data_IF_048956144821
#
_entry.id   IF_048956144821
#
_cell.length_a   1.000
_cell.length_b   1.000
_cell.length_c   1.000
_cell.angle_alpha   90.00
_cell.angle_beta   90.00
_cell.angle_gamma   90.00
#
_symmetry.space_group_name_H-M   'P 1'
#
loop_
_entity.id
_entity.type
_entity.pdbx_description
1 polymer ?
#
# COMPACT_ATOMS: atom_id res chain seq x y z
N UNK A 1 24.61 12.84 13.75
CA UNK A 1 24.33 12.49 12.34
C UNK A 1 22.81 12.48 12.42
N UNK A 2 21.56 13.18 12.08
CA UNK A 2 20.40 12.43 12.24
C UNK A 2 20.09 11.78 11.37
N UNK A 3 19.26 10.77 10.73
CA UNK A 3 18.78 9.77 9.76
C UNK A 3 18.08 10.77 9.66
N UNK A 4 18.26 10.65 7.85
CA UNK A 4 17.60 11.41 6.69
C UNK A 4 15.97 11.07 7.16
N UNK A 5 14.77 11.59 7.06
CA UNK A 5 13.67 11.26 7.11
C UNK A 5 13.25 10.25 5.38
N UNK A 6 12.50 9.91 5.36
CA UNK A 6 11.98 8.80 4.09
C UNK A 6 11.91 10.12 2.70
N UNK A 7 11.10 10.77 2.67
CA UNK A 7 11.40 12.20 1.80
C UNK A 7 12.72 12.94 1.53
N UNK A 8 13.34 12.61 2.55
CA UNK A 8 15.11 13.42 2.23
C UNK A 8 15.57 12.29 1.58
N UNK A 9 15.38 11.30 1.61
CA UNK A 9 16.28 9.85 1.26
C UNK A 9 14.87 10.14 -0.54
N UNK A 10 14.14 10.03 -0.52
CA UNK A 10 13.77 9.80 -1.89
C UNK A 10 14.09 11.11 -2.72
N UNK A 11 14.43 12.36 -2.18
CA UNK A 11 14.98 13.47 -2.62
C UNK A 11 16.42 13.67 -3.23
N UNK A 12 17.02 12.68 -2.96
CA UNK A 12 18.10 12.24 -2.95
C UNK A 12 18.65 10.91 -3.54
N UNK A 13 17.90 10.73 -4.37
CA UNK A 13 17.55 9.05 -5.31
C UNK A 13 18.20 9.19 -6.24
N UNK A 14 18.96 9.06 -6.86
CA UNK A 14 18.92 8.86 -8.34
C UNK A 14 18.25 8.16 -9.20
N UNK A 15 18.00 8.41 -10.25
CA UNK A 15 17.07 7.57 -11.34
C UNK A 15 17.44 6.30 -11.17
N UNK A 16 16.21 5.93 -10.86
CA UNK A 16 15.98 4.41 -10.57
C UNK A 16 15.83 3.40 -11.72
N UNK A 17 16.77 3.42 -12.64
CA UNK A 17 16.97 2.76 -14.14
C UNK A 17 17.04 1.10 -13.66
N UNK A 18 15.96 0.26 -14.32
CA UNK A 18 14.78 0.82 -14.49
C UNK A 18 13.85 0.83 -13.51
N UNK A 19 14.15 0.13 -12.44
CA UNK A 19 13.54 -0.25 -11.23
C UNK A 19 14.46 -0.24 -9.97
N UNK A 20 13.86 0.62 -9.09
CA UNK A 20 14.76 0.60 -7.53
C UNK A 20 14.00 0.11 -5.98
N UNK A 21 14.22 -0.51 -5.65
CA UNK A 21 13.46 -1.05 -4.25
C UNK A 21 14.37 -1.07 -3.07
N UNK A 22 13.47 -0.37 -2.08
CA UNK A 22 14.01 -0.18 -1.24
C UNK A 22 13.20 -0.74 0.11
N UNK A 23 13.83 -1.67 0.83
CA UNK A 23 13.04 -2.38 2.09
C UNK A 23 13.38 -1.28 3.39
N UNK A 24 12.00 -1.54 4.09
CA UNK A 24 12.15 -0.44 5.09
C UNK A 24 11.32 -1.39 6.26
N UNK A 25 11.47 -1.05 7.85
CA UNK A 25 10.77 -1.42 8.60
C UNK A 25 10.29 -0.03 9.12
N UNK A 26 9.23 0.60 9.19
CA UNK A 26 8.57 2.03 10.15
C UNK A 26 8.01 1.77 11.01
N UNK A 27 8.46 2.31 12.27
CA UNK A 27 7.88 2.13 13.75
C UNK A 27 6.74 2.54 13.47
N UNK A 28 5.36 2.59 14.25
CA UNK A 28 4.13 3.28 14.56
C UNK A 28 4.56 4.73 14.55
N UNK A 29 2.89 5.56 13.96
CA UNK A 29 3.16 6.93 14.99
C UNK A 29 4.26 8.06 13.91
N UNK A 30 4.42 7.54 12.81
CA UNK A 30 5.61 7.72 11.54
C UNK A 30 4.36 8.55 10.55
N UNK A 31 5.20 9.71 10.15
CA UNK A 31 4.17 10.16 9.19
C UNK A 31 5.44 10.62 8.19
N UNK A 32 5.21 10.37 6.93
CA UNK A 32 6.14 11.11 6.01
C UNK A 32 5.59 12.33 5.36
N UNK A 33 5.97 13.44 5.29
CA UNK A 33 5.22 14.53 5.14
C UNK A 33 5.56 14.72 3.65
N UNK A 34 4.29 16.05 3.03
CA UNK A 34 4.59 15.63 1.90
C UNK A 34 5.63 16.42 0.96
N UNK A 35 5.77 15.44 -0.11
CA UNK A 35 6.63 15.41 -1.08
C UNK A 35 6.60 14.99 -1.99
N UNK A 36 7.44 15.40 -3.53
CA UNK A 36 7.36 14.86 -4.71
C UNK A 36 8.79 14.58 -5.05
N UNK A 37 8.90 13.16 -6.16
CA UNK A 37 9.90 12.88 -6.88
C UNK A 37 9.34 12.69 -8.47
N UNK A 38 10.70 12.72 -9.30
CA UNK A 38 10.28 12.85 -10.44
C UNK A 38 10.38 11.18 -10.80
N UNK A 39 9.84 10.58 -10.51
CA UNK A 39 9.59 8.70 -10.79
C UNK A 39 8.19 8.27 -9.88
N UNK A 40 7.88 7.27 -10.84
CA UNK A 40 6.80 6.76 -9.94
C UNK A 40 7.40 6.13 -8.72
N UNK A 41 6.29 5.83 -7.89
CA UNK A 41 6.35 4.50 -6.68
C UNK A 41 5.11 3.91 -6.54
N UNK A 42 5.92 2.40 -6.40
CA UNK A 42 4.66 1.19 -6.07
C UNK A 42 4.68 1.13 -5.04
N UNK A 43 3.97 1.53 -3.83
CA UNK A 43 4.59 0.44 -1.67
C UNK A 43 3.52 -0.84 -2.00
N UNK A 44 4.36 -1.37 -1.52
CA UNK A 44 4.14 -2.97 -1.45
C UNK A 44 4.29 -2.71 0.38
N UNK A 45 3.13 -2.81 1.45
CA UNK A 45 2.60 -3.30 2.29
C UNK A 45 3.22 -4.82 2.59
N UNK A 46 3.93 -5.27 3.84
CA UNK A 46 3.65 -6.65 4.25
C UNK A 46 3.03 -6.98 5.19
N UNK A 47 3.03 -6.20 6.10
CA UNK A 47 2.86 -5.99 7.90
C UNK A 47 1.92 -4.49 7.73
N UNK A 48 1.04 -4.55 8.46
CA UNK A 48 0.57 -3.02 9.04
C UNK A 48 -0.05 -2.25 7.96
N UNK A 49 -0.65 -1.36 8.26
CA UNK A 49 -1.35 -0.57 7.34
C UNK A 49 -0.60 1.09 6.89
N UNK A 50 -0.59 1.44 5.77
CA UNK A 50 -0.49 2.64 5.41
C UNK A 50 -1.51 3.50 4.84
N UNK A 51 -1.47 4.56 5.01
CA UNK A 51 -2.23 5.24 4.27
C UNK A 51 -1.44 6.81 3.14
N UNK A 52 -1.98 6.36 1.83
CA UNK A 52 -1.25 7.40 1.61
C UNK A 52 -2.30 8.52 1.09
N UNK A 53 -1.89 9.76 1.21
CA UNK A 53 -2.75 10.63 0.36
C UNK A 53 -2.07 11.25 -0.63
N UNK A 54 -3.08 11.65 -1.53
CA UNK A 54 -2.18 12.21 -2.96
C UNK A 54 -3.61 12.94 -3.34
N UNK A 55 -3.36 14.55 -3.17
CA UNK A 55 -4.45 15.87 -2.99
C UNK A 55 -5.12 15.46 -2.07
N UNK A 56 -6.90 15.53 -2.83
CA UNK A 56 -7.95 14.79 -2.18
C UNK A 56 -7.94 13.29 -1.96
N UNK A 57 -7.12 12.63 -2.85
CA UNK A 57 -7.45 10.92 -2.87
C UNK A 57 -6.84 10.29 -1.01
N UNK A 58 -7.58 9.73 -0.85
CA UNK A 58 -6.52 8.52 0.45
C UNK A 58 -6.57 7.20 -0.05
N UNK A 59 -5.42 6.82 -0.34
CA UNK A 59 -5.00 5.23 -0.68
C UNK A 59 -4.91 4.27 0.62
N UNK A 60 -5.32 3.64 0.75
CA UNK A 60 -4.97 2.31 1.67
C UNK A 60 -4.68 0.84 1.48
N UNK A 61 -4.21 0.28 0.77
CA UNK A 61 -4.36 -1.13 0.19
C UNK A 61 -4.09 -1.97 1.37
N UNK A 62 -4.92 -3.09 0.88
CA UNK A 62 -4.62 -4.39 1.77
C UNK A 62 -3.27 -5.50 1.10
N UNK A 63 -3.13 -6.24 1.61
CA UNK A 63 -1.67 -7.49 1.35
C UNK A 63 -1.71 -7.65 -0.37
N UNK A 64 -3.38 -7.33 -0.92
CA UNK A 64 -3.12 -8.06 -1.88
C UNK A 64 -2.87 -7.38 -3.29
N UNK A 65 -2.57 -5.74 -2.96
CA UNK A 65 -2.28 -4.55 -4.09
C UNK A 65 -1.14 -3.34 -3.68
N UNK A 66 -0.86 -2.97 -4.37
CA UNK A 66 0.23 -2.17 -4.17
C UNK A 66 -0.52 -1.07 -4.93
N UNK A 67 -0.02 0.23 -3.65
CA UNK A 67 -0.78 1.57 -4.09
C UNK A 67 0.29 2.10 -4.80
N UNK A 68 0.01 2.74 -6.27
CA UNK A 68 0.70 3.20 -7.09
C UNK A 68 0.44 4.98 -7.13
N UNK A 69 1.76 5.37 -6.80
CA UNK A 69 1.79 6.82 -7.07
C UNK A 69 2.37 7.38 -8.49
N UNK A 70 2.05 8.26 -9.60
CA UNK A 70 2.66 8.74 -10.81
C UNK A 70 3.70 9.34 -9.78
N UNK A 71 5.01 9.82 -11.66
CA UNK A 71 5.89 10.50 -10.89
C UNK A 71 5.00 12.37 -10.81
N UNK A 72 5.95 12.88 -9.95
CA UNK A 72 5.81 14.67 -9.98
C UNK A 72 4.74 14.91 -8.97
N UNK A 73 3.96 14.03 -8.89
CA UNK A 73 2.34 14.03 -7.29
C UNK A 73 3.18 14.15 -6.27
N UNK A 74 2.57 15.06 -5.37
CA UNK A 74 3.07 15.52 -4.17
C UNK A 74 2.04 14.22 -3.61
N UNK A 75 2.70 13.68 -2.24
CA UNK A 75 2.00 13.07 -2.02
C UNK A 75 2.84 12.70 -0.43
N UNK A 76 1.92 12.19 0.97
CA UNK A 76 1.98 11.81 1.76
C UNK A 76 1.64 10.43 2.17
N UNK A 77 2.34 9.85 3.41
CA UNK A 77 1.92 8.89 4.17
C UNK A 77 2.20 8.75 5.50
N UNK A 78 0.83 7.85 6.15
CA UNK A 78 1.07 7.65 7.61
C UNK A 78 0.67 6.31 7.88
N UNK A 79 0.98 6.37 9.23
CA UNK A 79 1.12 4.52 9.81
C UNK A 79 1.25 4.55 11.20
N UNK A 80 -0.78 3.94 11.64
CA UNK A 80 -0.09 4.30 13.18
C UNK A 80 0.47 3.29 13.88
N UNK A 81 0.62 1.91 13.18
CA UNK A 81 1.42 0.75 13.46
C UNK A 81 2.45 0.63 12.79
N UNK A 82 3.69 -0.01 13.44
CA UNK A 82 4.89 -0.81 12.66
C UNK A 82 4.48 -1.50 11.78
N UNK A 83 5.22 -1.17 10.72
CA UNK A 83 4.79 -1.60 9.28
C UNK A 83 5.68 -2.14 8.14
N UNK A 84 6.22 -3.17 7.63
CA UNK A 84 7.32 -3.72 7.13
C UNK A 84 6.63 -3.22 4.92
N UNK A 85 7.51 -2.26 5.10
CA UNK A 85 7.37 -1.69 3.56
C UNK A 85 8.39 -1.51 2.78
N UNK A 86 8.23 -1.44 1.67
CA UNK A 86 8.68 -1.72 0.37
C UNK A 86 8.33 -0.90 -0.54
N UNK A 87 8.95 0.18 -0.75
CA UNK A 87 9.63 1.31 -2.20
C UNK A 87 9.27 0.42 -3.44
N UNK A 88 9.17 0.83 -4.26
CA UNK A 88 9.49 0.21 -5.49
C UNK A 88 9.22 1.78 -6.37
N UNK A 89 10.83 2.15 -6.72
CA UNK A 89 10.81 3.12 -7.76
C UNK A 89 10.92 2.77 -9.45
N UNK A 90 10.13 3.85 -9.85
CA UNK A 90 9.50 3.39 -11.36
C UNK A 90 10.34 4.36 -12.06
N UNK A 91 11.39 3.95 -13.09
CA UNK A 91 12.13 4.77 -13.83
C UNK A 91 11.32 5.78 -14.98
N UNK A 92 11.57 7.42 -15.51
CA UNK A 92 10.62 7.66 -16.26
C UNK A 92 10.51 6.86 -17.56
N UNK A 93 11.42 6.04 -18.21
CA UNK A 93 11.25 4.99 -19.38
C UNK A 93 9.86 3.85 -18.43
N UNK A 94 9.40 3.60 -17.64
CA UNK A 94 8.50 2.22 -17.58
C UNK A 94 7.88 2.91 -16.76
N UNK A 95 7.43 4.46 -16.09
CA UNK A 95 6.65 4.76 -15.51
C UNK A 95 5.18 5.54 -16.22
N UNK A 96 5.39 5.46 -17.86
CA UNK A 96 4.47 6.04 -18.83
C UNK A 96 3.54 4.61 -19.12
N UNK A 97 3.96 3.49 -18.81
CA UNK A 97 3.62 2.13 -18.91
C UNK A 97 2.21 1.65 -17.89
N UNK A 98 2.36 2.61 -16.78
CA UNK A 98 1.25 2.50 -15.52
C UNK A 98 0.42 3.45 -15.34
N UNK A 99 -0.62 3.38 -14.86
CA UNK A 99 -2.03 4.36 -15.08
C UNK A 99 -1.53 5.70 -14.97
N UNK A 100 -1.93 6.43 -15.47
CA UNK A 100 -1.28 8.33 -15.03
C UNK A 100 -2.43 8.88 -13.48
N UNK A 101 -2.95 8.06 -12.99
CA UNK A 101 -3.65 8.50 -12.08
C UNK A 101 -3.22 7.66 -10.55
N UNK A 102 -3.42 8.08 -9.32
CA UNK A 102 -2.85 7.15 -8.32
C UNK A 102 -4.04 6.35 -8.29
N UNK A 103 -3.84 5.09 -8.12
CA UNK A 103 -4.74 4.19 -7.53
C UNK A 103 -4.24 2.95 -7.05
N UNK A 104 -4.90 2.12 -6.82
CA UNK A 104 -4.63 0.46 -6.15
C UNK A 104 -4.54 -0.48 -7.70
N UNK A 105 -2.96 -1.22 -7.81
CA UNK A 105 -2.86 -1.72 -8.57
C UNK A 105 -3.17 -3.38 -8.11
N UNK A 106 -3.55 -4.09 -8.67
CA UNK A 106 -3.88 -6.20 -7.54
C UNK A 106 -2.66 -6.19 -8.06
N UNK A 107 -2.46 -7.41 -6.91
CA UNK A 107 -1.50 -8.20 -7.12
C UNK A 107 -1.60 -9.99 -7.45
N UNK A 108 -1.29 -9.97 -8.77
CA UNK A 108 -1.64 -11.74 -9.07
C UNK A 108 -0.61 -12.53 -8.59
N UNK A 109 -0.98 -13.86 -8.73
CA UNK A 109 -0.12 -14.72 -8.59
C UNK A 109 1.80 -14.81 -8.81
N UNK A 110 1.71 -13.95 -10.20
CA UNK A 110 3.15 -14.05 -10.50
C UNK A 110 4.13 -12.79 -10.08
N UNK A 111 2.80 -11.80 -9.87
CA UNK A 111 3.52 -10.51 -9.62
C UNK A 111 3.66 -11.01 -7.99
N UNK A 112 3.16 -11.38 -7.46
CA UNK A 112 3.67 -11.76 -5.74
C UNK A 112 4.82 -12.43 -6.01
N UNK A 113 4.95 -13.76 -7.09
CA UNK A 113 6.36 -14.58 -7.14
C UNK A 113 7.46 -13.84 -7.41
N UNK A 114 7.15 -12.75 -8.03
CA UNK A 114 8.45 -11.57 -8.37
C UNK A 114 8.90 -10.63 -7.40
N UNK A 115 7.89 -10.42 -6.68
CA UNK A 115 8.05 -9.72 -5.94
C UNK A 115 8.92 -10.42 -4.37
N UNK A 116 8.22 -11.57 -4.53
CA UNK A 116 9.29 -12.33 -3.23
C UNK A 116 10.37 -13.13 -3.66
N UNK A 117 10.62 -12.86 -4.94
CA UNK A 117 11.92 -13.44 -5.28
C UNK A 117 12.95 -12.45 -5.29
N UNK A 118 12.47 -11.37 -5.55
CA UNK A 118 13.47 -9.96 -5.21
C UNK A 118 13.70 -9.29 -3.82
N UNK A 119 12.30 -9.61 -3.13
CA UNK A 119 12.45 -9.13 -1.65
C UNK A 119 13.47 -10.03 -1.04
N UNK A 120 13.84 -11.89 -1.09
CA UNK A 120 14.59 -13.02 -0.81
C UNK A 120 16.19 -12.78 -0.60
N UNK A 121 16.25 -12.26 -2.31
CA UNK A 121 17.48 -11.75 -2.62
C UNK A 121 17.90 -9.87 -2.49
N UNK A 122 17.46 -9.67 -1.70
CA UNK A 122 17.55 -8.49 -1.28
C UNK A 122 17.90 -7.57 -2.89
N UNK A 123 17.10 -7.79 -4.01
CA UNK A 123 17.56 -6.69 -4.92
C UNK A 123 16.95 -5.07 -4.36
N UNK A 124 18.30 -4.36 -4.70
CA UNK A 124 18.12 -2.75 -4.74
C UNK A 124 18.06 -2.19 -6.20
N UNK A 125 19.00 -2.01 -6.61
CA UNK A 125 19.00 -1.11 -8.04
C UNK A 125 19.47 -3.11 -9.05
N UNK A 126 18.18 -2.90 -10.35
CA UNK A 126 18.63 -3.92 -11.28
C UNK A 126 20.06 -4.47 -11.79
N UNK A 127 20.79 -4.15 -11.41
CA UNK A 127 22.58 -4.53 -11.59
C UNK A 127 22.94 -5.58 -12.58
N UNK A 128 21.92 -6.74 -12.67
CA UNK A 128 22.25 -7.42 -14.16
C UNK A 128 20.91 -7.68 -15.07
N UNK A 129 21.34 -7.91 -16.00
CA UNK A 129 20.29 -8.11 -17.45
C UNK A 129 19.25 -8.85 -16.95
N UNK A 130 19.52 -9.97 -16.35
CA UNK A 130 18.32 -11.18 -15.19
C UNK A 130 17.32 -10.03 -14.64
N UNK A 131 17.79 -9.51 -13.54
CA UNK A 131 16.81 -8.83 -13.38
C UNK A 131 16.39 -7.20 -13.92
N UNK A 132 16.79 -6.83 -15.02
CA UNK A 132 16.36 -6.23 -15.41
C UNK A 132 15.14 -6.49 -16.44
N UNK A 133 15.29 -7.69 -16.98
CA UNK A 133 14.62 -8.44 -17.23
C UNK A 133 12.98 -8.39 -16.70
N UNK A 134 13.58 -8.91 -15.52
CA UNK A 134 12.19 -9.45 -14.79
C UNK A 134 11.60 -8.34 -13.80
N UNK A 135 12.34 -7.27 -13.96
CA UNK A 135 11.47 -5.71 -13.65
C UNK A 135 10.86 -5.55 -15.07
N UNK A 136 11.05 -5.12 -15.88
CA UNK A 136 10.44 -5.13 -17.20
C UNK A 136 9.00 -6.06 -17.27
N UNK A 137 9.15 -6.95 -17.22
CA UNK A 137 8.20 -8.01 -17.26
C UNK A 137 7.04 -8.09 -16.17
N UNK A 138 7.39 -7.28 -14.94
CA UNK A 138 6.73 -7.17 -13.56
C UNK A 138 6.01 -5.87 -13.78
N UNK A 139 6.55 -5.03 -14.70
CA UNK A 139 5.79 -3.79 -14.90
C UNK A 139 5.37 -3.75 -16.17
N UNK A 140 5.13 -4.49 -17.11
CA UNK A 140 4.36 -5.11 -18.11
C UNK A 140 3.10 -5.92 -17.67
N UNK A 141 3.22 -6.76 -17.19
CA UNK A 141 2.59 -7.29 -15.80
C UNK A 141 1.57 -6.82 -15.26
N UNK A 142 2.00 -5.69 -14.29
CA UNK A 142 1.62 -4.61 -13.70
C UNK A 142 0.43 -3.71 -14.62
N UNK A 143 1.15 -2.85 -15.77
CA UNK A 143 0.10 -2.57 -16.48
C UNK A 143 -1.09 -2.95 -17.14
N UNK A 144 -1.05 -4.61 -16.97
CA UNK A 144 -2.27 -5.39 -17.23
C UNK A 144 -3.51 -5.96 -16.35
N UNK A 145 -2.90 -5.23 -14.98
CA UNK A 145 -3.80 -6.09 -13.70
C UNK A 145 -4.98 -4.69 -13.48
N UNK A 146 -6.16 -5.57 -13.05
CA UNK A 146 -7.06 -4.63 -12.56
C UNK A 146 -6.36 -3.66 -11.98
N UNK A 147 -7.54 -2.55 -11.89
CA UNK A 147 -6.99 -1.00 -11.68
C UNK A 147 -8.18 -0.84 -10.67
N UNK A 148 -7.97 -0.03 -9.01
CA UNK A 148 -9.13 0.61 -8.05
C UNK A 148 -8.74 1.80 -8.11
N UNK A 149 -9.64 2.59 -7.68
CA UNK A 149 -9.33 4.15 -7.50
C UNK A 149 -9.27 4.17 -5.79
N UNK A 150 -10.34 3.47 -5.02
CA UNK A 150 -10.18 2.53 -3.51
C UNK A 150 -10.19 1.24 -3.42
N UNK A 151 -10.25 1.14 -2.11
CA UNK A 151 -10.71 -0.04 -1.67
C UNK A 151 -10.65 0.13 -0.16
N UNK A 152 -12.13 -0.93 0.21
CA UNK A 152 -12.17 -0.87 1.32
C UNK A 152 -12.32 -2.27 1.54
N UNK A 153 -11.58 -3.30 2.59
CA UNK A 153 -10.79 -4.00 2.46
C UNK A 153 -12.09 -4.47 3.37
N UNK A 154 -12.58 -6.17 2.39
CA UNK A 154 -13.63 -7.16 2.39
C UNK A 154 -13.16 -8.21 3.30
N UNK A 155 -13.94 -8.62 3.86
CA UNK A 155 -13.73 -9.90 5.26
C UNK A 155 -14.64 -11.08 4.62
N UNK A 156 -14.41 -12.21 4.75
CA UNK A 156 -14.64 -13.68 4.98
C UNK A 156 -15.46 -13.79 6.51
N UNK A 157 -14.82 -13.03 7.22
CA UNK A 157 -15.20 -13.07 8.52
C UNK A 157 -16.80 -13.28 9.07
N UNK A 158 -17.00 -14.91 9.64
CA UNK A 158 -18.50 -14.56 9.83
C UNK A 158 -18.68 -13.20 10.61
N UNK A 159 -18.50 -12.35 11.49
CA UNK A 159 -18.74 -11.30 12.41
C UNK A 159 -18.45 -10.08 11.58
N UNK A 160 -17.11 -10.02 10.93
CA UNK A 160 -16.91 -8.70 10.03
C UNK A 160 -17.69 -8.90 8.33
N UNK A 161 -18.05 -9.82 7.91
CA UNK A 161 -18.70 -9.73 6.55
C UNK A 161 -19.97 -9.07 6.67
N UNK A 162 -20.94 -9.19 7.52
CA UNK A 162 -22.27 -8.52 7.85
C UNK A 162 -22.14 -6.97 8.25
N UNK A 163 -20.91 -6.96 8.90
CA UNK A 163 -20.79 -5.51 9.31
C UNK A 163 -20.45 -4.51 8.67
N UNK A 164 -19.21 -5.13 7.43
CA UNK A 164 -18.89 -4.43 6.40
C UNK A 164 -20.01 -4.22 5.53
N UNK A 165 -20.71 -5.20 4.92
CA UNK A 165 -21.60 -4.83 4.33
C UNK A 165 -22.91 -4.12 4.49
N UNK A 166 -23.31 -3.71 5.84
CA UNK A 166 -24.20 -2.67 6.55
C UNK A 166 -23.42 -0.97 6.43
N UNK A 167 -22.08 -1.11 6.18
CA UNK A 167 -21.39 -0.15 6.35
C UNK A 167 -21.39 0.93 4.88
N UNK A 168 -20.92 -0.39 3.82
CA UNK A 168 -21.11 0.20 2.67
C UNK A 168 -22.50 0.20 2.05
N UNK A 169 -23.47 -0.13 2.97
CA UNK A 169 -25.31 0.29 2.50
C UNK A 169 -25.40 1.09 2.89
N UNK A 170 -24.73 1.66 4.53
CA UNK A 170 -25.31 2.70 4.86
C UNK A 170 -24.02 3.46 5.16
N UNK A 171 -23.27 4.30 4.64
CA UNK A 171 -21.96 5.41 4.81
C UNK A 171 -22.51 6.25 6.29
N UNK A 172 -23.60 6.86 6.15
CA UNK A 172 -23.68 7.82 6.81
C UNK A 172 -24.01 7.21 8.40
N UNK A 173 -24.08 5.67 8.54
CA UNK A 173 -23.94 4.70 10.24
C UNK A 173 -22.79 5.42 10.81
N UNK A 174 -23.12 6.17 12.23
CA UNK A 174 -22.07 6.44 13.07
C UNK A 174 -22.35 5.03 14.13
N UNK A 175 -22.55 4.28 13.94
CA UNK A 175 -22.54 3.53 15.00
C UNK A 175 -20.94 3.21 15.92
N UNK A 176 -20.85 3.53 16.98
CA UNK A 176 -19.58 2.86 17.60
C UNK A 176 -19.73 1.59 17.78
N UNK A 177 -18.00 1.31 17.69
CA UNK A 177 -17.69 -0.21 17.75
C UNK A 177 -18.37 -0.83 18.98
N UNK A 178 -18.76 -0.72 19.95
CA UNK A 178 -19.33 -1.10 21.25
C UNK A 178 -20.52 -1.44 20.65
N UNK A 179 -21.53 -0.35 20.34
CA UNK A 179 -22.88 -0.72 19.24
C UNK A 179 -22.65 -1.64 18.16
N UNK A 180 -21.89 -1.41 17.58
CA UNK A 180 -21.89 -2.82 16.25
C UNK A 180 -21.54 -4.27 17.15
N UNK A 181 -20.62 -4.15 18.29
CA UNK A 181 -20.63 -5.47 19.06
C UNK A 181 -21.55 -5.99 19.46
N UNK A 182 -22.15 -5.35 20.19
CA UNK A 182 -23.75 -5.39 20.68
C UNK A 182 -24.91 -6.23 19.32
N UNK A 183 -24.83 -5.53 18.50
CA UNK A 183 -26.15 -5.85 17.23
C UNK A 183 -25.18 -6.97 16.81
N UNK A 184 -23.63 -7.58 16.66
CA UNK A 184 -23.16 -8.59 16.44
C UNK A 184 -23.01 -9.36 17.40
N UNK A 185 -23.66 -9.50 18.82
CA UNK A 185 -23.69 -10.27 19.74
C UNK A 185 -22.43 -10.82 20.18
N UNK A 186 -21.34 -9.92 20.08
CA UNK A 186 -19.86 -10.02 20.57
C UNK A 186 -19.33 -9.14 21.36
N UNK A 187 -17.83 -9.05 21.77
CA UNK A 187 -17.41 -8.15 22.57
C UNK A 187 -16.57 -7.02 21.37
N UNK A 188 -16.56 -5.77 22.59
CA UNK A 188 -15.78 -4.84 21.51
C UNK A 188 -14.34 -5.47 21.41
N UNK A 189 -13.64 -5.73 22.60
CA UNK A 189 -12.39 -6.35 22.09
C UNK A 189 -12.12 -7.28 21.26
N UNK A 190 -13.31 -8.26 21.56
CA UNK A 190 -13.03 -9.21 20.18
C UNK A 190 -13.28 -8.53 18.50
N UNK A 191 -14.19 -7.36 18.34
CA UNK A 191 -14.26 -7.13 17.19
C UNK A 191 -13.43 -6.23 16.89
N UNK A 192 -12.78 -5.32 17.58
CA UNK A 192 -12.01 -4.70 17.39
C UNK A 192 -10.08 -5.28 17.02
N UNK A 193 -10.32 -6.72 17.58
CA UNK A 193 -8.81 -7.58 17.14
C UNK A 193 -9.15 -8.48 16.07
N UNK A 194 -10.94 -8.79 15.46
CA UNK A 194 -11.30 -9.44 14.50
C UNK A 194 -10.63 -8.11 13.29
N UNK A 195 -11.34 -7.08 13.23
CA UNK A 195 -10.89 -5.89 12.36
C UNK A 195 -9.27 -5.70 11.91
N UNK A 196 -8.24 -5.47 12.75
CA UNK A 196 -6.98 -5.62 13.23
C UNK A 196 -6.32 -6.82 12.27
N UNK A 197 -7.09 -8.12 12.69
CA UNK A 197 -6.24 -9.26 12.04
C UNK A 197 -6.82 -9.65 10.25
N UNK A 198 -8.14 -9.09 10.09
CA UNK A 198 -8.83 -9.61 9.19
C UNK A 198 -8.61 -8.64 7.70
N UNK A 199 -8.37 -7.17 8.73
CA UNK A 199 -8.61 -5.71 7.62
C UNK A 199 -7.61 -5.08 7.67
N UNK A 200 -6.35 -5.44 8.82
CA UNK A 200 -5.15 -4.85 9.16
C UNK A 200 -5.76 -3.59 9.78
N UNK A 201 -6.58 -3.30 9.98
CA UNK A 201 -7.15 -1.64 10.16
C UNK A 201 -8.34 -1.47 11.27
N UNK A 202 -8.75 -0.60 11.96
CA UNK A 202 -9.61 -0.83 13.03
C UNK A 202 -10.59 -0.38 12.23
N UNK A 203 -12.14 -0.30 12.63
CA UNK A 203 -13.75 -0.19 11.92
C UNK A 203 -13.63 1.07 11.90
N UNK A 204 -13.35 2.12 12.61
CA UNK A 204 -13.05 3.55 12.39
C UNK A 204 -11.87 4.29 11.41
N UNK A 205 -11.15 3.53 11.31
CA UNK A 205 -10.06 3.80 9.33
C UNK A 205 -10.93 3.18 8.67
N UNK A 206 -11.59 1.93 8.58
CA UNK A 206 -12.45 1.63 7.28
C UNK A 206 -13.66 2.20 6.92
#
# INVERSE_FOLDING_TARGET
MGSLTLAEQDRLLADPNPLYFRYSQIQGGNACAEHAHPWGQLSLISLGVMVVEVGEERLVAPPDYLIWVPADLPHSAFNEQTLDYTSIYVSHALAPRLPSEPQLLALTPLLRALLEDFTQRRVGHMEDEWDARQGELFIEKLARTRCQPSYLPQSRDRLLAPLLAALQAAPEDNRTLAEWAKVLHTTERTLARRCQKELGMSLGQW
#
